data_IF_777598774780
#
_entry.id   IF_777598774780
#
_cell.length_a   1.000
_cell.length_b   1.000
_cell.length_c   1.000
_cell.angle_alpha   90.00
_cell.angle_beta   90.00
_cell.angle_gamma   90.00
#
_symmetry.space_group_name_H-M   'P 1'
#
loop_
_entity.id
_entity.type
_entity.pdbx_description
1 polymer ?
#
# COMPACT_ATOMS: atom_id res chain seq x y z
N UNK A 1 45.22 11.38 -2.10
CA UNK A 1 43.75 11.19 -1.54
C UNK A 1 42.69 10.98 -2.65
N UNK A 2 42.37 9.80 -3.42
CA UNK A 2 41.33 9.91 -4.15
C UNK A 2 40.35 10.39 -4.19
N UNK A 3 39.88 11.74 -4.85
CA UNK A 3 38.93 12.04 -5.11
C UNK A 3 37.77 11.25 -5.54
N UNK A 4 36.80 11.07 -4.90
CA UNK A 4 35.82 10.26 -5.29
C UNK A 4 34.55 10.90 -6.07
N UNK A 5 34.70 11.52 -7.17
CA UNK A 5 33.74 11.91 -7.37
C UNK A 5 32.03 11.20 -7.38
N UNK A 6 31.32 11.70 -6.30
CA UNK A 6 30.04 11.33 -6.06
C UNK A 6 29.01 11.92 -6.84
N UNK A 7 29.31 10.12 -7.99
CA UNK A 7 27.84 10.28 -9.10
C UNK A 7 26.39 10.32 -8.40
N UNK A 8 25.93 11.64 -8.38
CA UNK A 8 24.47 11.70 -8.10
C UNK A 8 23.94 10.99 -9.22
N UNK A 9 22.79 9.72 -8.65
CA UNK A 9 21.98 9.38 -9.57
C UNK A 9 20.52 9.81 -9.28
N UNK A 10 20.03 10.19 -10.50
CA UNK A 10 18.89 11.05 -10.51
C UNK A 10 17.45 9.97 -10.68
N UNK A 11 17.25 9.99 -9.21
CA UNK A 11 16.45 9.13 -8.45
C UNK A 11 15.22 9.67 -9.18
N UNK A 12 14.29 9.35 -9.93
CA UNK A 12 12.56 9.55 -10.62
C UNK A 12 11.69 8.93 -9.55
N UNK A 13 11.25 9.93 -8.42
CA UNK A 13 10.43 9.91 -7.79
C UNK A 13 8.93 10.28 -8.08
N UNK A 14 8.26 8.60 -7.54
CA UNK A 14 6.76 9.20 -8.14
C UNK A 14 5.80 9.31 -7.12
N UNK A 15 5.62 10.85 -7.03
CA UNK A 15 4.61 10.77 -5.59
C UNK A 15 3.15 10.25 -5.90
N UNK A 16 2.99 9.99 -4.65
CA UNK A 16 1.48 9.22 -4.09
C UNK A 16 0.67 10.46 -4.47
N UNK A 17 -0.53 10.18 -5.22
CA UNK A 17 -1.70 11.17 -5.22
C UNK A 17 -2.76 10.80 -4.15
N UNK A 18 -2.17 11.69 -3.06
CA UNK A 18 -3.00 11.03 -1.50
C UNK A 18 -4.10 12.32 -1.16
N UNK A 19 -4.17 13.19 -1.98
CA UNK A 19 -4.92 14.00 -1.74
C UNK A 19 -6.50 13.96 -1.90
N UNK A 20 -6.96 12.77 -2.79
CA UNK A 20 -8.40 12.23 -2.20
C UNK A 20 -8.36 11.62 -1.30
N UNK A 21 -8.15 10.19 -1.36
CA UNK A 21 -7.55 9.87 -0.07
C UNK A 21 -7.83 10.35 1.37
N UNK A 22 -7.26 11.67 1.45
CA UNK A 22 -6.68 12.31 2.88
C UNK A 22 -8.54 13.21 2.87
N UNK A 23 -9.03 13.62 1.63
CA UNK A 23 -10.49 14.28 1.47
C UNK A 23 -11.30 12.97 1.76
N UNK A 24 -11.14 12.02 1.61
CA UNK A 24 -12.06 10.82 2.22
C UNK A 24 -12.21 10.77 3.36
N UNK A 25 -11.06 10.53 4.21
CA UNK A 25 -10.65 10.34 5.59
C UNK A 25 -11.08 11.71 6.49
N UNK A 26 -10.85 13.07 5.77
CA UNK A 26 -12.07 13.75 6.56
C UNK A 26 -13.16 14.03 6.55
N UNK A 27 -13.98 12.96 6.16
CA UNK A 27 -15.13 12.66 6.61
C UNK A 27 -15.72 11.85 7.75
N UNK A 28 -14.43 10.99 8.26
CA UNK A 28 -14.59 10.11 9.56
C UNK A 28 -14.67 11.41 10.53
N UNK A 29 -15.20 11.55 11.58
CA UNK A 29 -15.31 11.67 13.03
C UNK A 29 -14.44 11.05 13.58
N UNK A 30 -13.97 11.45 15.20
CA UNK A 30 -13.37 10.64 16.09
C UNK A 30 -13.39 9.25 16.11
N UNK A 31 -14.98 8.74 15.85
CA UNK A 31 -15.10 7.77 16.64
C UNK A 31 -15.29 6.47 15.55
N UNK A 32 -15.30 7.21 14.09
CA UNK A 32 -15.02 6.37 12.84
C UNK A 32 -13.23 5.92 12.61
N UNK A 33 -12.97 6.85 13.25
CA UNK A 33 -11.03 6.71 12.93
C UNK A 33 -10.22 6.03 14.03
N UNK A 34 -11.08 5.70 15.23
CA UNK A 34 -11.05 4.91 16.47
C UNK A 34 -10.69 3.31 15.60
N UNK A 35 -12.83 3.32 15.01
CA UNK A 35 -12.95 2.07 14.25
C UNK A 35 -11.98 1.65 13.17
N UNK A 36 -11.67 2.60 12.33
CA UNK A 36 -10.60 2.06 11.70
C UNK A 36 -8.99 1.71 11.98
N UNK A 37 -8.83 2.53 13.14
CA UNK A 37 -7.32 2.10 13.65
C UNK A 37 -7.66 0.67 14.42
N UNK A 38 -8.74 0.63 15.18
CA UNK A 38 -9.26 -1.07 15.84
C UNK A 38 -8.92 -1.93 14.63
N UNK A 39 -9.84 -1.76 13.08
CA UNK A 39 -10.24 -3.03 12.35
C UNK A 39 -8.63 -3.03 11.78
N UNK A 40 -8.03 -1.78 11.48
CA UNK A 40 -6.83 -2.00 10.00
C UNK A 40 -5.52 -1.42 10.58
N UNK A 41 -5.47 -1.04 12.15
CA UNK A 41 -4.20 -0.75 12.58
C UNK A 41 -3.71 0.81 12.49
N UNK A 42 -2.45 1.12 12.06
CA UNK A 42 -2.24 2.23 12.00
C UNK A 42 -2.02 2.94 10.11
N UNK A 43 -2.66 2.11 9.34
CA UNK A 43 -2.19 2.23 7.60
C UNK A 43 -2.46 3.46 7.33
N UNK A 44 -3.53 3.97 7.92
CA UNK A 44 -3.72 5.51 7.97
C UNK A 44 -3.30 6.49 8.28
N UNK A 45 -2.51 5.99 8.81
CA UNK A 45 -1.30 7.24 9.93
C UNK A 45 -0.55 7.66 8.65
N UNK A 46 -0.20 6.26 7.93
CA UNK A 46 1.17 6.26 6.63
C UNK A 46 0.47 7.37 5.38
N UNK A 47 -0.38 7.43 5.17
CA UNK A 47 -1.26 7.95 4.07
C UNK A 47 -1.24 9.47 4.24
N UNK A 48 -1.12 9.47 5.67
CA UNK A 48 -1.42 11.17 6.39
C UNK A 48 0.39 11.70 6.28
N UNK A 49 1.37 11.12 6.21
CA UNK A 49 2.87 11.21 6.16
C UNK A 49 2.83 12.24 5.00
N UNK A 50 3.55 13.20 4.99
CA UNK A 50 3.94 13.75 3.97
C UNK A 50 5.19 14.09 4.14
N UNK A 51 5.87 13.16 2.36
CA UNK A 51 7.21 13.16 2.40
C UNK A 51 7.62 14.24 1.31
N UNK A 52 8.62 14.53 1.68
CA UNK A 52 9.47 14.88 0.92
C UNK A 52 10.22 14.28 -0.33
N UNK A 53 10.80 15.28 -1.63
CA UNK A 53 11.42 14.58 -2.69
C UNK A 53 12.69 14.24 -2.15
N UNK A 54 13.47 14.81 -1.55
CA UNK A 54 14.58 15.17 -0.75
C UNK A 54 14.80 14.10 0.23
N UNK A 55 13.74 13.88 0.85
CA UNK A 55 13.85 12.77 1.83
C UNK A 55 13.61 11.28 1.05
N UNK A 56 13.49 11.17 0.14
CA UNK A 56 13.72 9.74 -0.89
C UNK A 56 14.68 9.63 -1.61
N UNK A 57 14.90 10.64 -2.50
CA UNK A 57 16.06 10.82 -3.47
C UNK A 57 17.35 10.77 -2.40
N UNK A 58 17.76 11.34 -1.28
CA UNK A 58 18.94 11.02 -0.73
C UNK A 58 19.08 9.91 0.17
N UNK A 59 18.41 9.15 0.57
CA UNK A 59 18.99 7.86 0.94
C UNK A 59 19.04 6.95 -0.40
N UNK A 60 18.23 7.08 -1.37
CA UNK A 60 18.28 6.12 -2.34
C UNK A 60 19.27 6.34 -3.14
N UNK A 61 20.62 7.25 -3.54
CA UNK A 61 21.57 7.39 -3.30
C UNK A 61 22.91 6.52 -2.67
N UNK A 62 22.10 5.89 -1.46
CA UNK A 62 22.83 4.71 -0.65
C UNK A 62 22.76 3.31 -0.68
N UNK A 63 21.36 3.00 -1.29
CA UNK A 63 20.77 1.72 -1.42
C UNK A 63 22.13 0.92 -2.42
N UNK A 64 22.45 -0.21 -1.67
CA UNK A 64 23.22 -1.09 -2.16
C UNK A 64 22.47 -2.26 -3.02
N UNK A 65 21.48 -2.75 -4.41
CA UNK A 65 20.93 -3.62 -4.37
C UNK A 65 21.55 -5.06 -4.28
N UNK A 66 23.03 -5.57 -4.37
CA UNK A 66 23.87 -6.76 -3.76
C UNK A 66 23.43 -7.41 -2.40
N UNK A 67 23.64 -6.14 -1.95
CA UNK A 67 23.28 -5.97 -0.22
C UNK A 67 21.71 -5.89 0.36
N UNK A 68 21.42 -5.33 -0.77
CA UNK A 68 19.65 -5.01 -0.51
C UNK A 68 19.59 -4.10 1.04
N UNK A 69 20.22 -3.03 1.36
CA UNK A 69 20.31 -2.15 2.76
C UNK A 69 20.81 -1.17 1.72
N UNK A 70 20.76 -0.38 2.58
CA UNK A 70 21.43 1.38 2.21
C UNK A 70 22.76 1.38 3.72
N UNK A 71 23.88 1.59 2.33
CA UNK A 71 25.26 1.69 2.91
C UNK A 71 25.76 3.01 2.82
N UNK A 72 26.39 4.05 4.27
CA UNK A 72 26.83 4.76 4.54
C UNK A 72 27.84 4.83 4.98
N UNK A 73 28.80 5.00 4.27
CA UNK A 73 30.38 4.81 4.99
C UNK A 73 30.57 3.97 5.88
N UNK A 74 30.97 3.93 7.35
CA UNK A 74 30.95 2.62 8.09
C UNK A 74 29.63 2.31 8.67
N UNK A 75 28.45 2.17 8.27
CA UNK A 75 27.45 1.45 9.10
C UNK A 75 26.64 1.07 7.51
N UNK A 76 25.96 0.61 8.12
CA UNK A 76 24.64 -0.47 6.71
C UNK A 76 22.92 0.18 7.94
N UNK A 77 22.25 0.30 6.99
CA UNK A 77 20.84 0.17 7.25
C UNK A 77 19.98 -0.28 6.73
N UNK A 78 19.26 -1.19 7.20
CA UNK A 78 18.43 -2.56 6.39
C UNK A 78 16.75 -2.28 6.93
N UNK A 79 15.54 -2.17 6.40
CA UNK A 79 14.36 -2.12 6.79
C UNK A 79 14.18 -3.16 7.71
N UNK A 80 13.82 -4.05 8.26
CA UNK A 80 13.58 -5.45 8.91
C UNK A 80 11.69 -5.83 9.04
N UNK A 81 11.65 -6.45 9.28
CA UNK A 81 10.35 -6.73 9.29
C UNK A 81 9.34 -6.34 10.63
N UNK A 82 10.14 -6.45 11.21
CA UNK A 82 9.81 -5.74 13.01
C UNK A 82 9.18 -3.98 12.73
N UNK A 83 10.40 -3.37 12.07
CA UNK A 83 9.76 -2.47 11.80
C UNK A 83 8.84 -1.66 10.86
N UNK A 84 8.38 -3.14 9.96
CA UNK A 84 7.35 -2.69 9.45
C UNK A 84 5.64 -3.43 10.40
N UNK A 85 6.11 -4.07 10.93
CA UNK A 85 5.13 -4.33 11.80
C UNK A 85 4.65 -3.15 12.82
N UNK A 86 6.29 -2.36 13.52
CA UNK A 86 5.77 -0.95 14.01
C UNK A 86 4.87 0.04 13.41
N UNK A 87 5.61 -0.14 12.40
CA UNK A 87 4.82 1.10 10.90
C UNK A 87 3.18 0.66 10.78
N UNK A 88 3.04 -0.43 11.00
CA UNK A 88 1.71 -0.88 9.74
C UNK A 88 0.66 -0.58 11.51
N UNK A 89 1.46 -1.11 12.39
CA UNK A 89 0.55 -1.21 13.63
C UNK A 89 0.26 -3.11 13.67
N UNK A 90 0.92 -4.05 13.08
CA UNK A 90 -0.02 -5.11 12.91
C UNK A 90 1.64 -6.22 13.38
N UNK A 91 1.06 -6.69 14.73
CA UNK A 91 2.15 -7.73 15.13
C UNK A 91 1.78 -8.76 13.91
N UNK A 92 3.34 -9.56 13.84
CA UNK A 92 2.92 -11.20 13.23
C UNK A 92 3.03 -11.91 14.65
N UNK A 93 3.06 -12.12 15.60
CA UNK A 93 2.85 -12.51 17.21
C UNK A 93 2.10 -13.41 16.76
N UNK A 94 2.11 -14.56 16.38
CA UNK A 94 0.85 -15.48 16.43
C UNK A 94 -0.04 -15.44 15.80
N UNK A 95 -0.01 -14.24 14.45
CA UNK A 95 -0.79 -14.41 13.39
C UNK A 95 -0.20 -14.86 12.36
N UNK A 96 -0.78 -15.78 11.12
CA UNK A 96 -0.76 -16.25 10.15
C UNK A 96 -0.29 -15.37 8.93
N UNK A 97 0.88 -15.03 8.39
CA UNK A 97 1.82 -14.50 7.73
C UNK A 97 0.83 -14.30 6.25
N UNK A 98 0.17 -13.60 5.62
CA UNK A 98 -0.45 -13.58 3.85
C UNK A 98 0.99 -14.02 3.15
N UNK A 99 0.86 -14.64 2.59
CA UNK A 99 1.37 -15.35 1.33
C UNK A 99 0.53 -15.31 -0.04
N UNK A 100 0.46 -15.13 -0.72
CA UNK A 100 -0.11 -14.87 -2.07
C UNK A 100 -0.27 -16.71 -2.60
N UNK A 101 -1.06 -17.29 -3.11
CA UNK A 101 -1.63 -18.61 -3.13
C UNK A 101 -1.12 -18.76 -5.01
N UNK A 102 -1.05 -18.00 -5.77
CA UNK A 102 -0.89 -18.08 -7.21
C UNK A 102 -2.30 -17.79 -7.61
N UNK A 103 -3.54 -17.45 -6.96
CA UNK A 103 -4.90 -17.17 -7.56
C UNK A 103 -5.32 -15.99 -7.20
N UNK A 104 -5.79 -15.15 -7.61
CA UNK A 104 -6.71 -13.85 -7.53
C UNK A 104 -8.26 -14.16 -6.90
N UNK A 105 -8.23 -13.50 -5.78
CA UNK A 105 -9.46 -13.47 -5.52
C UNK A 105 -11.04 -13.46 -6.49
N UNK A 106 -12.17 -14.39 -6.27
CA UNK A 106 -13.24 -14.49 -6.95
C UNK A 106 -13.68 -12.68 -6.54
N UNK A 107 -14.13 -12.12 -7.78
CA UNK A 107 -14.85 -10.72 -7.72
C UNK A 107 -16.30 -10.88 -6.97
N UNK A 108 -16.63 -11.99 -6.02
CA UNK A 108 -17.63 -12.20 -5.71
C UNK A 108 -17.46 -11.48 -3.91
N UNK A 109 -15.99 -12.30 -3.22
CA UNK A 109 -15.30 -11.89 -2.36
C UNK A 109 -15.55 -10.66 -2.06
N UNK A 110 -14.75 -9.97 -3.39
CA UNK A 110 -14.46 -8.58 -3.41
C UNK A 110 -15.82 -7.47 -3.11
N UNK A 111 -17.42 -8.07 -3.63
CA UNK A 111 -18.06 -7.29 -4.11
C UNK A 111 -18.71 -7.30 -2.48
N UNK A 112 -18.65 -8.14 -1.58
CA UNK A 112 -19.22 -8.44 -0.53
C UNK A 112 -18.65 -7.19 0.29
N UNK A 113 -17.34 -6.93 0.10
CA UNK A 113 -16.63 -5.71 0.78
C UNK A 113 -16.91 -4.76 0.38
N UNK A 114 -16.62 -4.12 -0.96
CA UNK A 114 -16.82 -3.12 -1.28
C UNK A 114 -17.91 -2.61 -1.90
N UNK A 115 -19.60 -3.37 -1.37
CA UNK A 115 -20.83 -3.44 -2.10
C UNK A 115 -20.85 -2.63 -3.05
N UNK A 116 -20.23 -3.53 -3.98
CA UNK A 116 -20.72 -3.09 -5.90
C UNK A 116 -20.78 -4.51 -6.00
N UNK A 117 -21.75 -4.80 -7.21
CA UNK A 117 -21.68 -5.95 -7.86
C UNK A 117 -20.73 -6.90 -8.02
N UNK A 118 -20.71 -7.93 -8.59
CA UNK A 118 -19.88 -8.86 -8.81
C UNK A 118 -19.78 -9.06 -10.47
N UNK A 119 -21.00 -7.90 -11.12
CA UNK A 119 -20.50 -8.24 -12.37
C UNK A 119 -20.47 -6.78 -12.86
N UNK A 120 -20.61 -5.72 -11.77
CA UNK A 120 -20.12 -4.60 -12.27
C UNK A 120 -18.77 -4.66 -11.82
N UNK A 121 -17.94 -5.12 -10.60
CA UNK A 121 -16.25 -5.46 -10.95
C UNK A 121 -15.90 -5.66 -11.30
N UNK A 122 -16.57 -7.06 -12.71
CA UNK A 122 -16.21 -7.25 -13.74
C UNK A 122 -15.72 -6.72 -14.83
N UNK A 123 -16.91 -6.28 -15.01
CA UNK A 123 -16.97 -4.88 -16.01
C UNK A 123 -15.37 -3.26 -15.66
N UNK A 124 -15.30 -3.36 -14.48
CA UNK A 124 -14.45 -2.27 -13.87
C UNK A 124 -13.14 -2.90 -14.18
N UNK A 125 -12.95 -4.42 -14.18
CA UNK A 125 -11.65 -4.83 -14.24
C UNK A 125 -10.62 -3.86 -15.38
N UNK A 126 -9.69 -3.78 -15.14
CA UNK A 126 -8.64 -3.31 -15.88
C UNK A 126 -7.42 -3.97 -16.19
N UNK A 127 -6.64 -4.30 -17.23
CA UNK A 127 -5.24 -4.45 -17.12
C UNK A 127 -4.44 -3.12 -18.34
N UNK A 128 -3.42 -2.93 -16.85
CA UNK A 128 -2.60 -1.80 -17.74
C UNK A 128 -1.38 -2.77 -16.96
N UNK A 129 -0.41 -2.34 -18.30
CA UNK A 129 1.12 -3.05 -17.90
C UNK A 129 1.36 -4.63 -17.47
N UNK A 130 0.05 -5.10 -17.99
CA UNK A 130 0.10 -6.97 -17.09
C UNK A 130 -0.53 -7.13 -15.69
N UNK A 131 -0.37 -5.36 -15.42
CA UNK A 131 -1.29 -5.49 -14.11
C UNK A 131 -2.78 -5.34 -14.36
N UNK A 132 -3.82 -6.43 -13.10
CA UNK A 132 -4.91 -6.50 -13.36
C UNK A 132 -5.44 -6.11 -12.01
N UNK A 133 -6.62 -4.96 -12.16
CA UNK A 133 -6.59 -4.72 -10.77
C UNK A 133 -8.41 -3.88 -11.17
N UNK A 134 -8.82 -2.88 -10.06
CA UNK A 134 -10.05 -2.02 -10.36
C UNK A 134 -10.01 -0.97 -10.41
N UNK A 135 -10.13 0.16 -11.21
CA UNK A 135 -10.10 1.67 -10.72
C UNK A 135 -10.09 2.58 -9.75
N UNK A 136 -9.09 3.06 -9.06
CA UNK A 136 -8.83 3.29 -7.88
C UNK A 136 -10.46 4.40 -7.77
N UNK A 137 -10.75 5.69 -8.81
CA UNK A 137 -11.70 6.51 -8.95
C UNK A 137 -13.35 5.55 -8.56
N UNK A 138 -13.20 4.62 -9.39
CA UNK A 138 -14.49 3.90 -8.96
C UNK A 138 -14.74 3.59 -7.50
N UNK A 139 -14.01 2.94 -6.81
CA UNK A 139 -13.59 2.57 -5.40
C UNK A 139 -13.95 3.90 -4.46
N UNK A 140 -13.31 4.88 -4.65
CA UNK A 140 -13.26 6.37 -4.57
C UNK A 140 -14.90 6.96 -4.15
N UNK A 141 -15.49 6.92 -5.40
CA UNK A 141 -17.06 7.45 -5.67
C UNK A 141 -17.73 6.63 -5.02
N UNK A 142 -17.86 5.47 -4.78
CA UNK A 142 -18.22 3.97 -3.74
C UNK A 142 -17.66 4.80 -2.64
N UNK A 143 -16.68 4.81 -2.28
CA UNK A 143 -16.45 5.42 -0.74
C UNK A 143 -17.18 6.21 -0.67
N UNK A 144 -17.15 7.84 -1.05
CA UNK A 144 -18.18 8.80 -1.18
C UNK A 144 -20.00 8.99 -0.58
N UNK A 145 -19.81 7.50 -1.82
CA UNK A 145 -21.52 7.15 -1.89
C UNK A 145 -21.68 6.48 -0.13
N UNK A 146 -20.96 5.51 0.35
CA UNK A 146 -20.93 5.12 1.62
C UNK A 146 -21.14 5.59 2.71
N UNK A 147 -19.94 6.81 2.77
CA UNK A 147 -20.23 7.69 4.25
C UNK A 147 -21.55 9.23 3.55
N UNK A 148 -22.05 9.39 2.60
CA UNK A 148 -23.34 9.94 2.20
C UNK A 148 -24.47 9.02 3.04
N UNK A 149 -24.43 8.01 2.64
CA UNK A 149 -25.15 7.03 3.01
C UNK A 149 -25.27 6.47 4.91
N UNK A 150 -24.26 7.18 5.32
CA UNK A 150 -24.09 6.51 7.05
C UNK A 150 -23.71 5.28 6.98
N UNK A 151 -23.67 5.02 6.01
CA UNK A 151 -22.67 2.91 6.00
C UNK A 151 -21.09 2.97 6.30
N UNK A 152 -21.03 3.58 7.79
CA UNK A 152 -19.37 4.17 8.18
C UNK A 152 -18.71 2.44 8.13
N UNK A 153 -19.44 1.29 8.74
CA UNK A 153 -18.58 0.37 8.35
C UNK A 153 -17.72 0.13 6.98
N UNK A 154 -18.57 0.20 6.05
CA UNK A 154 -18.35 -0.41 4.63
C UNK A 154 -17.52 0.69 4.10
N UNK A 155 -17.74 2.03 4.12
CA UNK A 155 -16.74 3.22 4.07
C UNK A 155 -15.91 2.87 4.62
N UNK A 156 -15.20 2.23 5.61
CA UNK A 156 -14.25 1.96 6.67
C UNK A 156 -13.47 1.21 5.85
N UNK A 157 -13.89 -0.28 5.82
CA UNK A 157 -13.14 -1.08 4.98
C UNK A 157 -13.01 -0.59 3.28
N UNK A 158 -13.80 -0.15 2.64
CA UNK A 158 -13.38 0.44 1.06
C UNK A 158 -12.26 1.65 1.25
N UNK A 159 -12.19 2.63 2.02
CA UNK A 159 -11.23 2.96 2.48
C UNK A 159 -9.48 2.34 3.19
N UNK A 160 -9.88 1.39 3.92
CA UNK A 160 -9.15 1.09 4.07
C UNK A 160 -8.14 -0.03 2.67
N UNK A 161 -9.15 -0.79 2.17
CA UNK A 161 -8.87 -1.40 1.16
C UNK A 161 -8.21 -0.24 -0.07
N UNK A 162 -8.64 1.06 -0.51
CA UNK A 162 -8.16 2.03 -1.00
C UNK A 162 -6.48 2.53 -0.69
N UNK A 163 -6.30 2.26 0.60
CA UNK A 163 -5.10 2.85 1.17
C UNK A 163 -4.14 1.59 0.93
N UNK A 164 -4.76 0.28 1.40
CA UNK A 164 -3.73 -1.08 0.48
C UNK A 164 -3.33 -1.02 -1.04
N UNK A 165 -4.19 -0.59 -2.02
CA UNK A 165 -3.41 -0.50 -3.29
C UNK A 165 -2.74 0.84 -3.52
N UNK A 166 -2.74 1.83 -2.72
CA UNK A 166 -2.32 2.98 -3.12
C UNK A 166 -1.04 3.12 -2.61
N UNK A 167 -0.69 2.95 -0.99
CA UNK A 167 0.44 3.00 -0.48
C UNK A 167 0.94 2.16 -0.06
N UNK A 168 0.38 0.66 0.30
CA UNK A 168 1.09 0.05 0.12
C UNK A 168 1.75 -1.20 -0.99
N UNK A 169 0.76 -0.91 -1.86
CA UNK A 169 0.75 -1.78 -3.04
C UNK A 169 0.97 -0.80 -4.54
N UNK A 170 1.86 0.30 -4.83
CA UNK A 170 1.49 1.52 -5.69
C UNK A 170 1.98 0.89 -7.23
N UNK A 171 1.87 -0.20 -7.54
CA UNK A 171 2.05 -1.07 -8.88
C UNK A 171 1.99 -0.02 -9.75
N UNK A 172 0.68 0.35 -10.06
CA UNK A 172 0.27 0.91 -11.24
C UNK A 172 -0.88 2.01 -10.62
N UNK A 173 -0.62 3.38 -11.27
CA UNK A 173 -1.18 4.53 -11.21
C UNK A 173 -2.92 4.73 -11.61
N UNK A 174 -3.75 5.13 -10.70
CA UNK A 174 -4.97 5.30 -10.74
C UNK A 174 -5.80 3.66 -10.55
N UNK A 175 -5.16 2.61 -10.61
CA UNK A 175 -5.56 1.52 -10.19
C UNK A 175 -5.02 0.53 -8.79
N UNK A 176 -6.36 -0.06 -8.46
CA UNK A 176 -6.28 -0.89 -7.06
C UNK A 176 -5.66 -2.13 -7.61
N UNK A 177 -4.71 -3.32 -7.69
CA UNK A 177 -4.16 -4.28 -8.16
C UNK A 177 -4.87 -5.75 -7.77
N UNK A 178 -5.21 -6.64 -7.94
CA UNK A 178 -5.54 -8.01 -7.41
C UNK A 178 -4.89 -8.32 -6.77
N UNK A 179 -3.33 -8.15 -6.26
CA UNK A 179 -2.66 -8.48 -5.36
C UNK A 179 -3.03 -7.88 -3.89
N UNK A 180 -3.07 -6.33 -4.08
CA UNK A 180 -3.52 -5.62 -3.25
C UNK A 180 -4.72 -5.95 -2.65
N UNK A 181 -5.36 -6.04 -4.16
CA UNK A 181 -6.84 -6.68 -2.81
C UNK A 181 -7.21 -7.88 -2.24
N UNK A 182 -6.19 -9.29 -2.97
CA UNK A 182 -6.15 -10.46 -2.38
C UNK A 182 -5.41 -10.55 -0.59
N UNK A 183 -4.36 -9.28 -1.17
CA UNK A 183 -3.50 -9.55 0.91
C UNK A 183 -4.62 -8.73 1.85
N UNK A 184 -5.36 -7.34 1.25
CA UNK A 184 -6.45 -7.00 1.53
C UNK A 184 -7.51 -7.35 2.27
N UNK A 185 -7.79 -8.37 1.59
CA UNK A 185 -9.61 -9.89 2.24
C UNK A 185 -8.67 -10.91 2.57
N UNK A 186 -7.67 -11.08 2.94
CA UNK A 186 -6.71 -12.44 3.67
C UNK A 186 -6.79 -11.44 5.27
N UNK A 187 -6.12 -10.18 5.15
CA UNK A 187 -6.12 -9.34 6.35
C UNK A 187 -7.92 -9.06 7.24
N UNK A 188 -8.69 -8.72 6.15
CA UNK A 188 -9.77 -8.53 6.29
C UNK A 188 -10.63 -9.77 7.19
N UNK A 189 -10.80 -10.81 6.07
CA UNK A 189 -11.60 -11.96 6.57
C UNK A 189 -10.85 -12.80 7.85
N UNK A 190 -9.49 -13.03 6.90
CA UNK A 190 -8.77 -14.05 7.78
C UNK A 190 -7.95 -13.45 8.99
N UNK A 191 -7.59 -12.36 9.31
CA UNK A 191 -6.72 -11.73 9.75
C UNK A 191 -5.19 -12.09 9.80
N UNK A 192 -4.70 -12.46 8.52
CA UNK A 192 -3.51 -12.54 8.02
C UNK A 192 -2.32 -11.40 8.18
N UNK A 193 -1.50 -11.37 8.45
CA UNK A 193 -0.98 -10.30 8.61
C UNK A 193 -0.01 -10.19 7.27
N UNK A 194 -0.24 -8.90 6.49
CA UNK A 194 0.16 -8.15 5.12
C UNK A 194 1.48 -7.47 5.32
N UNK A 195 2.02 -8.07 6.23
CA UNK A 195 3.54 -7.72 6.85
C UNK A 195 4.73 -7.65 6.01
N UNK A 196 4.55 -9.29 5.75
CA UNK A 196 5.65 -9.79 4.89
C UNK A 196 5.48 -9.39 3.55
N UNK A 197 4.40 -10.08 2.76
CA UNK A 197 4.14 -9.15 1.41
C UNK A 197 3.96 -7.47 1.47
N UNK A 198 3.97 -6.99 2.01
CA UNK A 198 4.46 -5.35 2.16
C UNK A 198 5.64 -5.10 2.30
N UNK A 199 6.23 -5.96 3.09
CA UNK A 199 7.89 -5.57 3.20
C UNK A 199 8.28 -6.09 1.88
N UNK A 200 7.76 -7.59 1.41
CA UNK A 200 8.29 -7.85 0.21
C UNK A 200 8.53 -7.00 -1.18
N UNK A 201 6.93 -6.29 -0.99
CA UNK A 201 6.83 -5.60 -2.30
C UNK A 201 7.74 -3.81 -2.04
N UNK A 202 7.81 -3.48 -0.90
CA UNK A 202 9.11 -2.33 -0.84
C UNK A 202 10.37 -2.81 -1.26
N UNK A 203 11.28 -3.80 -1.49
CA UNK A 203 12.54 -4.62 -1.39
C UNK A 203 12.00 -4.50 -2.69
N UNK A 204 11.24 -5.73 -3.75
CA UNK A 204 10.65 -5.17 -5.09
C UNK A 204 11.06 -4.32 -5.79
N UNK A 205 10.34 -2.97 -5.14
CA UNK A 205 10.64 -1.75 -5.23
C UNK A 205 11.66 -0.77 -5.51
N UNK A 206 12.62 -1.10 -4.84
CA UNK A 206 13.90 -0.88 -4.28
C UNK A 206 14.96 -1.58 -5.59
N UNK A 207 14.36 -2.83 -5.53
CA UNK A 207 15.51 -3.57 -6.87
C UNK A 207 15.23 -3.29 -8.17
N UNK A 208 13.74 -2.96 -8.64
CA UNK A 208 13.56 -2.84 -9.87
C UNK A 208 13.70 -1.16 -10.46
N UNK A 209 13.91 -0.66 -9.13
CA UNK A 209 14.16 1.38 -9.38
C UNK A 209 16.59 1.18 -9.49
N UNK A 210 16.56 0.08 -9.09
CA UNK A 210 18.39 0.04 -9.17
C UNK A 210 18.15 -0.30 -10.63
N UNK A 211 17.60 -1.64 -10.94
CA UNK A 211 17.64 -1.95 -12.55
C UNK A 211 17.78 -0.86 -13.60
N UNK A 212 16.95 0.45 -13.52
CA UNK A 212 16.77 0.91 -14.53
C UNK A 212 17.62 2.49 -14.30
N UNK A 213 18.36 2.24 -13.76
CA UNK A 213 19.84 3.41 -13.89
C UNK A 213 20.70 3.79 -15.03
#
# INVERSE_FOLDING_TARGET
MPSFKKWFYHVKVKSLELASLQKLGQRMDQVQHQDFRKAYGKIWDLAMIEVSIEAITSPAQYYAQSLRCFTFGDFQLAPTIEKFEGILGCQLGGRKSYLFSGFYPYMARVAKVVKISAQELNRLKQNRNGVVGITRQRLEEKAKALADQGEWTSFIDVLALLVFGIAHFPNVEGLVDLAAIDAFLAYHHSKESPVVAIFANAYDTFDWRCEKR
#
